data_IF_301349308915
#
_entry.id   IF_301349308915
#
_cell.length_a   1.000
_cell.length_b   1.000
_cell.length_c   1.000
_cell.angle_alpha   90.00
_cell.angle_beta   90.00
_cell.angle_gamma   90.00
#
_symmetry.space_group_name_H-M   'P 1'
#
loop_
_entity.id
_entity.type
_entity.pdbx_description
1 polymer ?
#
# COMPACT_ATOMS: atom_id res chain seq x y z
N UNK A 1 18.64 -2.79 -18.86
CA UNK A 1 17.39 -1.94 -17.96
C UNK A 1 17.79 -0.43 -18.14
N UNK A 2 19.69 0.13 -17.76
CA UNK A 2 19.99 1.14 -18.52
C UNK A 2 19.72 1.83 -19.55
N UNK A 3 20.54 1.04 -20.69
CA UNK A 3 19.94 1.14 -22.53
C UNK A 3 18.68 1.09 -22.82
N UNK A 4 17.68 0.78 -21.66
CA UNK A 4 16.43 0.80 -21.78
C UNK A 4 15.67 1.74 -21.53
N UNK A 5 16.21 3.34 -20.78
CA UNK A 5 15.70 4.45 -20.46
C UNK A 5 15.08 4.07 -18.99
N UNK A 6 15.76 3.18 -17.98
CA UNK A 6 15.43 3.07 -16.62
C UNK A 6 16.37 3.86 -16.06
N UNK A 7 15.71 4.48 -15.05
CA UNK A 7 16.15 5.85 -14.01
C UNK A 7 16.50 4.85 -12.66
N UNK A 8 17.75 5.06 -12.08
CA UNK A 8 18.09 4.47 -10.82
C UNK A 8 18.39 5.75 -9.88
N UNK A 9 17.74 5.58 -9.07
CA UNK A 9 18.00 6.57 -7.95
C UNK A 9 19.86 6.81 -7.36
N UNK A 10 20.30 5.63 -7.24
CA UNK A 10 21.51 5.61 -6.91
C UNK A 10 22.77 4.05 -7.61
N UNK A 11 23.48 3.96 -7.03
CA UNK A 11 24.09 2.71 -7.31
C UNK A 11 23.56 1.45 -6.16
N UNK A 12 23.72 0.46 -6.06
CA UNK A 12 23.33 -0.37 -4.96
C UNK A 12 24.11 -0.27 -3.69
N UNK A 13 23.47 -0.27 -3.10
CA UNK A 13 23.55 -0.03 -1.18
C UNK A 13 23.76 -0.90 -0.39
N UNK A 14 24.91 -1.52 0.09
CA UNK A 14 24.61 -2.63 1.22
C UNK A 14 25.78 -3.54 0.51
N UNK A 15 25.86 -4.79 0.95
CA UNK A 15 27.23 -5.64 0.59
C UNK A 15 26.17 -6.38 -0.32
N UNK A 16 27.54 -7.08 -1.26
CA UNK A 16 26.75 -8.40 -1.90
C UNK A 16 26.23 -9.45 -1.07
N UNK A 17 24.89 -9.83 -1.63
CA UNK A 17 24.32 -10.77 -0.94
C UNK A 17 22.87 -10.20 -0.04
N UNK A 18 23.42 -9.03 -0.22
CA UNK A 18 22.40 -7.76 1.15
C UNK A 18 22.45 -6.50 0.92
N UNK A 19 21.94 -6.20 -0.76
CA UNK A 19 21.99 -4.81 -0.80
C UNK A 19 20.97 -4.31 -1.59
N UNK A 20 19.93 -3.05 -1.84
CA UNK A 20 18.72 -2.95 -2.63
C UNK A 20 19.41 -1.43 -3.58
N UNK A 21 18.03 -1.22 -4.46
CA UNK A 21 18.37 0.11 -5.38
C UNK A 21 17.10 0.43 -5.29
N UNK A 22 17.08 1.50 -5.46
CA UNK A 22 15.59 2.11 -5.89
C UNK A 22 15.89 2.15 -7.56
N UNK A 23 14.83 2.19 -8.40
CA UNK A 23 14.48 2.73 -9.86
C UNK A 23 13.27 3.43 -9.62
N UNK A 24 13.00 3.60 -10.56
CA UNK A 24 11.68 4.90 -11.19
C UNK A 24 10.65 4.35 -12.13
N UNK A 25 9.38 3.45 -12.01
CA UNK A 25 8.65 3.16 -13.13
C UNK A 25 8.54 4.59 -14.33
N UNK A 26 8.01 4.63 -15.22
CA UNK A 26 8.03 5.47 -16.41
C UNK A 26 6.56 6.56 -15.83
N UNK A 27 6.03 6.63 -14.71
CA UNK A 27 5.18 7.38 -14.05
C UNK A 27 5.87 8.25 -12.56
N UNK A 28 7.03 7.75 -12.60
CA UNK A 28 7.98 8.24 -10.96
C UNK A 28 7.30 7.23 -9.98
N UNK A 29 6.87 5.96 -9.91
CA UNK A 29 6.67 5.43 -9.22
C UNK A 29 7.99 4.89 -8.41
N UNK A 30 8.27 4.95 -7.49
CA UNK A 30 9.88 3.97 -6.87
C UNK A 30 9.28 2.14 -6.57
N UNK A 31 10.24 1.82 -7.20
CA UNK A 31 10.55 0.38 -6.92
C UNK A 31 11.92 0.03 -6.47
N UNK A 32 12.03 -0.74 -5.57
CA UNK A 32 13.06 -1.13 -4.89
C UNK A 32 12.83 -2.34 -4.87
N UNK A 33 14.66 -2.42 -5.58
CA UNK A 33 14.67 -4.24 -5.75
C UNK A 33 15.61 -4.57 -4.43
N UNK A 34 15.73 -5.51 -3.84
CA UNK A 34 16.38 -5.83 -2.86
C UNK A 34 17.04 -7.37 -2.89
N UNK A 35 18.46 -7.46 -3.08
CA UNK A 35 19.43 -8.56 -2.81
C UNK A 35 18.99 -9.30 -1.63
N UNK A 36 18.47 -10.46 -1.69
CA UNK A 36 18.51 -11.42 -0.08
C UNK A 36 19.43 -12.80 -0.32
N UNK A 37 20.13 -12.62 0.12
CA UNK A 37 20.94 -14.30 -0.22
C UNK A 37 20.21 -15.27 0.46
N UNK A 38 19.35 -15.30 1.67
CA UNK A 38 18.56 -16.30 1.62
C UNK A 38 17.66 -16.68 1.15
N UNK A 39 17.62 -15.92 -0.33
CA UNK A 39 16.40 -16.55 -1.25
C UNK A 39 17.20 -17.46 -2.67
N UNK A 40 18.80 -17.01 -2.35
CA UNK A 40 19.82 -18.05 -3.76
C UNK A 40 19.25 -19.49 -3.36
N UNK A 41 18.42 -19.99 -2.73
CA UNK A 41 18.05 -21.47 -3.11
C UNK A 41 16.53 -21.41 -3.87
N UNK A 42 15.77 -20.17 -4.18
CA UNK A 42 15.03 -20.20 -5.06
C UNK A 42 15.45 -20.10 -6.50
N UNK A 43 15.41 -21.83 -6.72
CA UNK A 43 15.47 -21.58 -8.76
C UNK A 43 14.24 -21.20 -9.04
N UNK A 44 14.13 -19.93 -9.41
CA UNK A 44 12.72 -19.95 -10.06
C UNK A 44 12.37 -19.60 -11.82
N UNK A 45 13.88 -20.25 -12.30
CA UNK A 45 13.76 -20.53 -13.46
C UNK A 45 13.68 -19.46 -14.31
N UNK A 46 13.30 -18.43 -13.92
CA UNK A 46 13.60 -17.08 -14.37
C UNK A 46 14.66 -15.94 -14.90
N UNK A 47 14.93 -15.77 -16.04
CA UNK A 47 16.20 -15.05 -16.19
C UNK A 47 16.75 -14.09 -15.82
N UNK A 48 15.12 -13.20 -14.92
CA UNK A 48 15.20 -11.80 -14.07
C UNK A 48 15.68 -12.08 -12.72
N UNK A 49 15.29 -13.59 -11.93
CA UNK A 49 15.81 -14.00 -10.76
C UNK A 49 14.66 -13.23 -9.32
N UNK A 50 13.72 -13.08 -10.03
CA UNK A 50 12.88 -12.04 -8.52
C UNK A 50 11.82 -13.32 -8.26
N UNK A 51 12.10 -13.00 -6.80
CA UNK A 51 11.43 -14.41 -6.11
C UNK A 51 10.05 -14.18 -5.05
N UNK A 52 10.12 -12.83 -4.66
CA UNK A 52 8.96 -11.69 -4.02
C UNK A 52 9.22 -10.91 -3.42
N UNK A 53 8.17 -10.44 -3.31
CA UNK A 53 7.46 -9.18 -2.58
C UNK A 53 7.66 -9.10 -1.29
N UNK A 54 8.90 -8.52 -0.54
CA UNK A 54 9.10 -8.53 1.05
C UNK A 54 7.92 -7.71 1.66
N UNK A 55 7.58 -6.71 0.70
CA UNK A 55 6.65 -6.00 1.51
C UNK A 55 6.47 -4.39 0.17
N UNK A 56 5.28 -3.91 0.86
CA UNK A 56 4.68 -2.59 0.01
C UNK A 56 4.96 -1.47 0.83
N UNK A 57 6.00 -0.40 0.55
CA UNK A 57 6.26 0.45 1.64
C UNK A 57 5.21 1.89 1.11
N UNK A 58 4.55 2.34 2.56
CA UNK A 58 3.45 3.00 2.64
C UNK A 58 4.15 4.22 3.24
N UNK A 59 4.36 5.45 2.78
CA UNK A 59 4.84 7.12 3.54
C UNK A 59 3.31 7.46 4.20
N UNK A 60 3.37 7.87 5.52
CA UNK A 60 2.30 8.09 6.20
C UNK A 60 2.77 9.53 7.13
N UNK A 61 1.59 10.31 7.49
CA UNK A 61 2.13 11.83 8.22
C UNK A 61 2.39 11.99 9.64
N UNK A 62 1.80 10.65 10.24
CA UNK A 62 1.73 10.16 11.15
C UNK A 62 1.62 8.89 11.58
N UNK A 63 2.80 8.15 11.94
CA UNK A 63 2.78 6.78 12.55
C UNK A 63 2.26 6.14 13.70
N UNK A 64 1.59 6.62 14.62
CA UNK A 64 0.92 6.10 15.52
C UNK A 64 -0.39 5.99 14.97
N UNK A 65 -0.83 7.13 14.29
CA UNK A 65 -2.41 7.66 14.07
C UNK A 65 -2.79 6.12 12.92
N UNK A 66 -1.65 6.11 12.24
CA UNK A 66 -1.76 4.97 10.89
C UNK A 66 -1.88 3.10 11.54
N UNK A 67 -0.81 3.73 12.18
CA UNK A 67 -0.13 2.25 12.85
C UNK A 67 -1.89 1.85 13.79
N UNK A 68 -2.39 2.54 14.20
CA UNK A 68 -3.78 2.41 15.16
C UNK A 68 -5.05 1.87 13.60
N UNK A 69 -4.91 2.53 13.12
CA UNK A 69 -6.08 2.62 11.49
C UNK A 69 -5.29 0.76 11.14
N UNK A 70 -4.29 0.94 10.64
CA UNK A 70 -3.96 -1.00 10.41
C UNK A 70 -4.69 -1.64 11.45
N UNK A 71 -4.13 -1.42 12.87
CA UNK A 71 -4.49 -2.36 13.82
C UNK A 71 -5.70 -2.70 14.04
N UNK A 72 -6.76 -1.88 13.37
CA UNK A 72 -7.93 -1.78 13.62
C UNK A 72 -8.49 -2.72 12.38
N UNK A 73 -7.86 -2.99 11.35
CA UNK A 73 -8.12 -3.54 10.09
C UNK A 73 -7.67 -5.10 10.36
N UNK A 74 -6.59 -5.60 11.31
CA UNK A 74 -6.21 -7.02 11.62
C UNK A 74 -4.59 -7.00 11.59
N UNK A 75 -4.30 -5.80 11.30
CA UNK A 75 -2.50 -5.96 11.07
C UNK A 75 -1.98 -5.75 12.46
N UNK A 76 -1.87 -7.20 13.37
CA UNK A 76 -1.46 -6.75 14.17
C UNK A 76 0.13 -7.33 14.50
N UNK A 77 0.55 -7.83 13.93
CA UNK A 77 2.34 -8.63 13.85
C UNK A 77 3.36 -7.19 13.35
N UNK A 78 3.68 -7.03 14.33
CA UNK A 78 4.40 -5.65 14.05
C UNK A 78 5.75 -5.61 14.82
N UNK A 79 6.92 -5.23 13.29
CA UNK A 79 8.37 -5.41 13.40
C UNK A 79 9.12 -3.62 13.32
N UNK A 80 9.06 -3.46 14.51
CA UNK A 80 9.63 -1.68 14.38
C UNK A 80 11.50 -1.61 13.91
N UNK A 81 11.08 -0.53 12.68
CA UNK A 81 12.30 -0.50 12.00
C UNK A 81 13.14 0.63 12.50
N UNK A 82 14.66 0.73 12.34
CA UNK A 82 15.09 1.32 12.94
C UNK A 82 15.34 2.64 12.33
N UNK A 83 15.12 4.01 13.61
CA UNK A 83 14.85 5.21 13.62
C UNK A 83 15.94 5.78 12.58
N UNK A 84 16.93 5.65 12.59
CA UNK A 84 18.14 6.13 11.61
C UNK A 84 18.72 5.68 10.94
N UNK A 85 20.01 5.97 10.02
CA UNK A 85 20.83 5.10 8.77
C UNK A 85 21.97 6.37 8.70
N UNK A 86 22.54 5.30 7.87
CA UNK A 86 24.20 5.91 7.53
C UNK A 86 23.83 7.22 6.63
N UNK A 87 24.65 8.12 6.14
CA UNK A 87 24.59 9.09 4.91
C UNK A 87 24.41 8.10 3.80
N UNK A 88 25.17 7.36 3.82
CA UNK A 88 25.70 6.19 2.42
C UNK A 88 24.42 5.65 2.16
N UNK A 89 23.63 4.98 2.93
CA UNK A 89 22.37 4.93 2.79
C UNK A 89 20.60 5.82 2.55
N UNK A 90 21.22 7.35 3.56
CA UNK A 90 20.13 7.82 2.63
C UNK A 90 20.72 8.78 1.26
N UNK A 91 21.84 8.46 1.24
CA UNK A 91 21.95 9.11 -0.43
C UNK A 91 21.12 7.73 -1.04
N UNK A 92 20.87 6.38 -1.11
CA UNK A 92 20.67 5.20 -1.67
C UNK A 92 19.25 5.36 -1.57
N UNK A 93 18.49 6.16 -0.52
CA UNK A 93 17.10 6.76 -0.47
C UNK A 93 17.06 8.07 -1.60
N UNK A 94 18.03 8.58 -2.26
CA UNK A 94 18.12 9.86 -3.09
C UNK A 94 17.92 11.22 -2.01
N UNK A 95 18.54 11.20 -1.19
CA UNK A 95 18.85 11.85 -0.02
C UNK A 95 19.96 12.63 0.03
N UNK A 96 20.46 14.07 0.38
CA UNK A 96 21.25 14.46 0.38
C UNK A 96 22.49 14.99 1.81
N UNK A 97 21.21 14.69 3.06
CA UNK A 97 21.61 14.48 3.94
C UNK A 97 21.33 13.22 4.84
N UNK A 98 21.66 13.06 6.30
CA UNK A 98 20.98 12.30 6.84
C UNK A 98 19.65 11.92 7.44
N UNK A 99 18.94 11.27 7.82
CA UNK A 99 17.42 11.24 7.78
C UNK A 99 16.99 10.42 9.07
N UNK A 100 15.90 10.49 9.62
CA UNK A 100 15.05 10.56 10.82
C UNK A 100 13.80 9.59 10.82
N UNK A 101 13.59 8.61 11.08
CA UNK A 101 12.29 8.05 10.45
C UNK A 101 11.56 7.57 11.68
N UNK A 102 10.29 7.19 11.74
CA UNK A 102 9.48 6.32 12.85
C UNK A 102 8.56 5.28 11.77
N UNK A 103 8.50 4.06 12.48
CA UNK A 103 7.89 3.22 11.33
C UNK A 103 8.31 1.71 11.28
N UNK A 104 7.46 0.80 11.19
CA UNK A 104 7.40 -0.82 11.63
C UNK A 104 7.45 -1.27 9.99
N UNK A 105 7.19 -2.74 10.16
CA UNK A 105 6.67 -3.51 9.12
C UNK A 105 5.35 -4.31 9.91
N UNK A 106 4.89 -4.51 9.37
CA UNK A 106 2.86 -4.75 9.69
C UNK A 106 2.72 -5.92 8.69
N UNK A 107 2.45 -6.98 9.50
CA UNK A 107 1.66 -8.32 8.99
C UNK A 107 0.55 -8.66 9.60
N UNK A 108 -0.31 -9.01 8.62
CA UNK A 108 -1.50 -10.24 9.62
C UNK A 108 -1.11 -11.30 10.09
N UNK A 109 -1.24 -11.74 11.30
CA UNK A 109 -0.56 -13.07 11.90
C UNK A 109 -0.91 -14.52 11.59
N UNK A 110 -1.94 -14.41 10.81
CA UNK A 110 -2.60 -15.32 10.25
C UNK A 110 -3.06 -15.13 8.76
N UNK A 111 -2.37 -14.27 8.30
CA UNK A 111 -2.93 -14.03 6.74
C UNK A 111 -1.86 -14.61 6.12
N UNK A 112 -1.93 -13.64 4.51
CA UNK A 112 -1.01 -14.41 3.66
C UNK A 112 0.30 -14.16 3.35
N UNK A 113 0.72 -13.53 4.60
CA UNK A 113 2.01 -13.23 4.63
C UNK A 113 2.67 -11.78 4.24
N UNK A 114 1.43 -10.98 3.52
CA UNK A 114 2.17 -9.74 2.97
C UNK A 114 2.45 -8.91 3.96
N UNK A 115 3.25 -8.23 4.15
CA UNK A 115 3.59 -7.06 4.64
C UNK A 115 3.71 -5.52 4.37
N UNK A 116 2.99 -4.94 4.90
CA UNK A 116 3.16 -3.34 4.96
C UNK A 116 4.32 -2.80 5.91
N UNK A 117 4.61 -1.68 5.26
CA UNK A 117 5.78 -1.37 5.41
C UNK A 117 5.66 0.49 6.04
N UNK A 118 5.38 0.81 6.93
CA UNK A 118 5.06 2.15 7.36
C UNK A 118 5.86 2.67 7.27
N UNK A 119 5.91 4.23 7.34
CA UNK A 119 7.06 5.19 7.75
C UNK A 119 6.47 6.36 7.73
N UNK A 120 6.65 7.33 8.79
CA UNK A 120 6.76 8.69 9.22
C UNK A 120 8.14 9.27 8.90
N UNK A 121 8.48 9.42 7.68
CA UNK A 121 9.52 10.88 7.82
C UNK A 121 9.64 11.79 9.01
N UNK A 122 10.39 11.66 9.78
CA UNK A 122 10.82 13.02 10.16
C UNK A 122 11.40 14.07 10.15
N UNK A 123 12.47 13.57 9.48
CA UNK A 123 13.45 14.59 8.45
C UNK A 123 14.14 13.57 7.34
N UNK A 124 14.17 14.02 6.34
CA UNK A 124 13.15 15.42 5.71
C UNK A 124 11.82 15.12 5.53
N UNK A 125 11.10 15.34 6.02
CA UNK A 125 9.52 15.37 5.80
C UNK A 125 9.24 16.02 4.24
N UNK A 126 8.38 15.20 3.52
CA UNK A 126 7.24 15.65 2.58
C UNK A 126 6.18 15.55 2.77
N UNK A 127 5.12 16.86 3.21
CA UNK A 127 4.01 16.98 3.15
C UNK A 127 3.24 16.54 2.50
N UNK A 128 3.42 16.79 0.63
CA UNK A 128 2.17 15.95 -0.22
C UNK A 128 1.66 15.36 -0.28
N UNK A 129 0.59 15.28 -0.64
CA UNK A 129 -0.67 14.19 -0.13
C UNK A 129 -0.85 12.96 -1.09
N UNK A 130 -1.35 11.95 -0.94
CA UNK A 130 -1.29 10.79 -1.45
C UNK A 130 -2.37 11.26 -3.04
N UNK A 131 -2.46 10.51 -3.99
CA UNK A 131 -3.42 10.27 -4.91
C UNK A 131 -4.78 10.66 -4.70
N UNK A 132 -5.82 12.37 -4.96
CA UNK A 132 -6.80 12.34 -4.52
C UNK A 132 -7.81 11.38 -5.53
N UNK A 133 -9.04 10.93 -4.73
CA UNK A 133 -10.22 10.50 -5.30
C UNK A 133 -10.11 11.52 -6.81
N UNK A 134 -10.46 11.16 -8.15
CA UNK A 134 -10.86 9.73 -8.11
C UNK A 134 -9.93 8.79 -8.21
N UNK A 135 -10.25 6.79 -8.03
CA UNK A 135 -9.29 5.60 -8.03
C UNK A 135 -9.08 5.94 -9.31
N UNK A 136 -9.14 6.41 -10.06
CA UNK A 136 -8.62 6.22 -11.67
C UNK A 136 -7.45 7.00 -11.83
N UNK A 137 -6.76 7.87 -10.99
CA UNK A 137 -5.11 8.18 -10.95
C UNK A 137 -4.08 6.69 -11.30
N UNK A 138 -3.04 7.49 -12.13
CA UNK A 138 -2.24 6.75 -12.41
C UNK A 138 -0.91 6.43 -11.37
N UNK A 139 -0.66 5.42 -11.37
CA UNK A 139 0.33 5.00 -10.53
C UNK A 139 -0.22 3.57 -9.17
N UNK A 140 0.03 3.32 -7.96
CA UNK A 140 -0.55 2.47 -6.77
C UNK A 140 -1.97 2.94 -6.55
N UNK A 141 -2.97 2.71 -7.01
CA UNK A 141 -4.00 3.36 -6.52
C UNK A 141 -4.78 2.60 -5.26
N UNK A 142 -4.76 2.01 -5.23
CA UNK A 142 -4.92 0.64 -4.02
C UNK A 142 -4.51 0.37 -3.14
N UNK A 143 -4.56 -0.45 -1.99
CA UNK A 143 -4.22 -2.21 -1.16
C UNK A 143 -5.57 -2.53 -1.37
N UNK A 144 -5.56 -4.47 -1.86
CA UNK A 144 -6.85 -4.68 -1.59
C UNK A 144 -6.60 -6.02 -0.86
N UNK A 145 -7.70 -5.95 0.00
CA UNK A 145 -7.53 -6.90 1.37
C UNK A 145 -8.88 -7.70 1.09
N UNK A 146 -8.84 -9.53 0.87
CA UNK A 146 -9.35 -10.09 1.27
C UNK A 146 -10.54 -10.61 2.63
N UNK A 147 -11.27 -10.68 2.67
CA UNK A 147 -12.35 -10.51 3.99
C UNK A 147 -12.87 -11.96 3.91
N UNK A 148 -13.50 -12.35 4.90
CA UNK A 148 -13.76 -13.92 5.01
C UNK A 148 -15.72 -13.31 5.18
N UNK A 149 -15.87 -12.42 5.57
CA UNK A 149 -17.67 -11.52 5.43
C UNK A 149 -17.46 -10.57 5.54
N UNK A 150 -17.82 -9.58 4.29
CA UNK A 150 -17.59 -7.79 4.62
C UNK A 150 -18.26 -6.68 4.88
N UNK A 151 -19.78 -7.99 5.21
CA UNK A 151 -20.55 -6.80 6.17
C UNK A 151 -20.39 -7.01 7.75
N UNK A 152 -19.57 -7.74 8.14
CA UNK A 152 -19.24 -7.76 9.57
C UNK A 152 -18.00 -6.96 10.12
N UNK A 153 -16.99 -7.13 8.28
CA UNK A 153 -15.82 -6.62 8.37
C UNK A 153 -16.13 -5.11 8.90
N UNK A 154 -17.34 -4.41 7.93
CA UNK A 154 -17.24 -2.68 7.47
C UNK A 154 -18.51 -2.51 8.62
N UNK A 155 -19.25 -3.14 9.67
CA UNK A 155 -19.95 -3.27 10.82
C UNK A 155 -18.83 -2.91 11.64
N UNK A 156 -18.23 -3.15 11.88
CA UNK A 156 -16.80 -3.03 12.63
C UNK A 156 -16.50 -2.20 12.53
N UNK A 157 -15.27 -1.91 11.77
CA UNK A 157 -14.21 -0.83 11.44
C UNK A 157 -15.52 0.46 11.55
N UNK A 158 -16.68 0.64 11.09
CA UNK A 158 -17.35 1.87 11.15
C UNK A 158 -17.92 2.48 12.28
N UNK A 159 -18.23 1.10 13.16
CA UNK A 159 -17.68 1.46 14.81
C UNK A 159 -17.00 1.86 15.23
N UNK A 160 -15.79 1.86 14.97
CA UNK A 160 -14.74 2.18 15.22
C UNK A 160 -14.09 3.87 14.49
N UNK A 161 -14.95 3.85 13.80
CA UNK A 161 -14.97 5.31 13.06
C UNK A 161 -14.16 5.62 11.74
N UNK A 162 -13.96 4.30 11.22
CA UNK A 162 -13.13 4.32 9.78
C UNK A 162 -14.24 4.78 9.17
N UNK A 163 -13.57 5.74 8.18
CA UNK A 163 -14.42 6.10 6.69
C UNK A 163 -14.45 5.44 5.56
N UNK A 164 -15.01 5.22 4.94
CA UNK A 164 -15.22 4.46 3.23
C UNK A 164 -16.05 5.91 2.64
N UNK A 165 -15.34 5.14 1.30
CA UNK A 165 -15.26 6.30 0.43
C UNK A 165 -16.99 5.78 -0.18
N UNK A 166 -17.45 5.10 -0.06
CA UNK A 166 -18.86 4.72 -0.56
C UNK A 166 -19.82 3.67 0.30
N UNK A 167 -21.03 2.99 0.06
CA UNK A 167 -21.59 2.10 0.75
C UNK A 167 -20.89 0.72 -0.05
N UNK A 168 -21.28 -0.48 0.78
CA UNK A 168 -20.72 -1.89 0.22
C UNK A 168 -21.24 -2.15 -1.20
N UNK A 169 -20.63 -2.01 -2.20
CA UNK A 169 -20.62 -2.14 -3.59
C UNK A 169 -21.25 -3.79 -4.22
N UNK A 170 -22.27 -4.78 -4.33
CA UNK A 170 -21.97 -5.95 -4.90
C UNK A 170 -21.50 -5.81 -5.82
N UNK A 171 -20.72 -7.10 -6.04
CA UNK A 171 -19.58 -6.75 -7.36
C UNK A 171 -20.28 -8.41 -7.64
N UNK A 172 -19.82 -8.27 -9.52
CA UNK A 172 -19.77 -7.15 -10.12
C UNK A 172 -20.75 -7.46 -11.62
N UNK A 173 -21.86 -8.33 -11.26
CA UNK A 173 -22.71 -9.19 -12.14
C UNK A 173 -24.23 -7.60 -12.30
N UNK A 174 -23.69 -6.92 -11.36
CA UNK A 174 -24.95 -5.98 -11.39
C UNK A 174 -26.53 -7.17 -11.59
N UNK A 175 -27.00 -7.57 -11.21
CA UNK A 175 -28.17 -9.11 -10.79
C UNK A 175 -28.31 -8.58 -9.77
N UNK A 176 -27.37 -8.31 -8.63
CA UNK A 176 -28.10 -8.26 -7.21
C UNK A 176 -28.43 -9.99 -6.89
N UNK A 177 -27.49 -10.92 -7.70
CA UNK A 177 -27.10 -12.39 -7.19
C UNK A 177 -25.74 -12.27 -7.17
N UNK A 178 -25.37 -10.86 -6.86
CA UNK A 178 -23.98 -11.05 -6.18
C UNK A 178 -23.57 -11.07 -4.86
N UNK A 179 -22.79 -12.54 -4.59
CA UNK A 179 -21.97 -12.87 -3.25
C UNK A 179 -20.98 -12.27 -2.63
N UNK A 180 -20.74 -11.88 -3.28
CA UNK A 180 -19.12 -10.81 -3.27
C UNK A 180 -19.35 -9.43 -3.43
N UNK A 181 -18.77 -8.53 -2.08
CA UNK A 181 -18.69 -7.03 -2.57
C UNK A 181 -17.32 -6.30 -2.44
N UNK A 182 -17.40 -5.24 -2.53
CA UNK A 182 -16.48 -4.30 -2.51
C UNK A 182 -16.66 -3.14 -1.68
N UNK A 183 -15.48 -2.36 -0.57
CA UNK A 183 -15.71 -1.36 -0.41
C UNK A 183 -14.45 -0.24 0.14
N UNK A 184 -13.83 0.86 -0.35
CA UNK A 184 -12.64 1.46 -0.29
C UNK A 184 -12.57 2.30 1.46
N UNK A 185 -11.85 1.78 1.97
CA UNK A 185 -11.72 2.46 3.64
C UNK A 185 -10.59 3.27 2.98
N UNK A 186 -10.76 4.57 3.93
CA UNK A 186 -9.41 5.89 3.51
C UNK A 186 -8.87 5.29 4.90
N UNK A 187 -7.38 5.40 5.01
CA UNK A 187 -6.16 5.76 5.91
C UNK A 187 -6.30 7.06 6.16
N UNK A 188 -5.61 7.35 7.64
CA UNK A 188 -5.71 8.87 7.87
C UNK A 188 -5.11 9.55 7.07
N UNK A 189 -4.21 9.03 5.77
CA UNK A 189 -3.41 10.21 4.84
C UNK A 189 -4.29 10.16 3.47
N UNK A 190 -5.34 9.23 3.16
CA UNK A 190 -6.53 9.64 2.00
C UNK A 190 -6.01 8.36 0.77
N UNK A 191 -5.18 7.01 1.85
CA UNK A 191 -4.89 5.95 0.85
C UNK A 191 -6.38 5.27 0.43
N UNK A 192 -6.20 4.88 -0.61
CA UNK A 192 -7.36 3.75 -0.42
C UNK A 192 -6.99 2.16 0.02
N UNK A 193 -7.57 1.74 1.13
CA UNK A 193 -7.63 0.12 1.24
C UNK A 193 -9.20 -0.72 1.31
N UNK A 194 -9.07 -1.01 -0.39
CA UNK A 194 -9.99 -1.81 -0.58
C UNK A 194 -10.61 -2.97 0.44
N UNK A 195 -11.83 -3.55 0.99
CA UNK A 195 -11.85 -4.98 1.62
C UNK A 195 -12.49 -5.58 -0.10
N UNK A 196 -12.48 -6.84 -0.06
CA UNK A 196 -13.63 -7.44 -1.22
C UNK A 196 -13.22 -9.17 -0.38
N UNK A 197 -14.91 -9.28 -0.23
CA UNK A 197 -15.38 -10.55 -0.15
C UNK A 197 -16.92 -11.11 0.38
N UNK A 198 -17.25 -12.10 1.01
CA UNK A 198 -18.01 -12.27 0.71
C UNK A 198 -19.21 -11.87 1.53
N UNK A 199 -20.74 -11.65 0.75
CA UNK A 199 -21.61 -10.32 1.21
C UNK A 199 -23.00 -11.12 1.31
N UNK A 200 -23.86 -10.48 2.38
CA UNK A 200 -25.01 -10.78 2.01
C UNK A 200 -25.37 -10.19 0.99
N UNK A 201 -26.61 -11.46 0.53
CA UNK A 201 -27.02 -10.85 -1.04
C UNK A 201 -27.96 -9.60 -0.86
N UNK A 202 -27.90 -9.02 -1.65
CA UNK A 202 -29.11 -7.48 -1.80
C UNK A 202 -29.35 -7.29 -2.60
N UNK A 203 -30.34 -6.77 -2.77
CA UNK A 203 -31.34 -6.29 -4.13
C UNK A 203 -30.05 -5.07 -5.14
N UNK A 204 -30.20 -5.18 -6.23
CA UNK A 204 -29.43 -4.43 -7.58
C UNK A 204 -29.40 -2.81 -6.76
N UNK A 205 -28.12 -2.17 -6.63
CA UNK A 205 -28.43 -0.70 -5.89
C UNK A 205 -28.59 -0.23 -7.38
N UNK A 206 -29.60 1.04 -7.41
CA UNK A 206 -29.99 1.42 -8.47
C UNK A 206 -28.82 1.86 -9.40
N UNK A 207 -28.60 2.00 -10.63
CA UNK A 207 -27.66 2.66 -11.24
C UNK A 207 -28.53 4.63 -10.81
N UNK A 208 -28.16 5.16 -10.28
CA UNK A 208 -28.34 6.44 -9.90
C UNK A 208 -27.38 7.17 -10.88
N UNK A 209 -27.64 7.53 -11.79
CA UNK A 209 -26.70 8.54 -12.70
C UNK A 209 -26.42 9.63 -12.00
N UNK A 210 -25.33 9.22 -11.39
CA UNK A 210 -25.14 10.99 -10.76
C UNK A 210 -24.91 12.32 -11.62
N UNK A 211 -26.13 13.16 -10.85
CA UNK A 211 -25.88 14.13 -11.29
C UNK A 211 -24.55 14.88 -11.24
N UNK A 212 -23.65 14.77 -12.49
CA UNK A 212 -22.82 15.79 -12.61
C UNK A 212 -23.16 16.89 -12.82
N UNK A 213 -23.80 17.85 -11.80
CA UNK A 213 -23.52 19.46 -12.01
C UNK A 213 -22.38 19.76 -12.52
N UNK A 214 -22.09 19.70 -13.79
CA UNK A 214 -20.96 21.00 -14.31
C UNK A 214 -21.27 22.02 -13.69
N UNK A 215 -20.57 22.47 -12.56
CA UNK A 215 -20.55 23.68 -12.36
C UNK A 215 -19.89 24.29 -13.19
N UNK A 216 -21.00 25.19 -14.39
CA UNK A 216 -20.14 26.34 -14.81
C UNK A 216 -20.62 27.36 -13.81
N UNK A 217 -19.25 27.64 -13.73
CA UNK A 217 -18.55 29.33 -13.79
C UNK A 217 -17.21 29.18 -13.38
#
# INVERSE_FOLDING_TARGET
MLEEGISFVSEPYGEEGERFVFMKDPDGVFLKLTEDKSLDAIDNGSAVNISSMPYIGVNVSDFEESLNFYQRIGYTEIKMLPEQGSLAEAEAYGLNHAFTIRGADISLANGDGNTLRLVQWLEPFNPEPPYPPPISHIGIHRIALAVTNLDSAVASLANEGVKFLSEIAPCCSGTGLDETGIINAIDPDGIFVELIGPITQRPPQSIVAGMYRRRSD
#
